data_IF_006530978419
#
_entry.id   IF_006530978419
#
_cell.length_a   1.000
_cell.length_b   1.000
_cell.length_c   1.000
_cell.angle_alpha   90.00
_cell.angle_beta   90.00
_cell.angle_gamma   90.00
#
_symmetry.space_group_name_H-M   'P 1'
#
loop_
_entity.id
_entity.type
_entity.pdbx_description
1 polymer ?
#
# COMPACT_ATOMS: atom_id res chain seq x y z
N UNK A 1 6.80 -19.99 12.46
CA UNK A 1 4.97 -19.82 11.82
C UNK A 1 4.83 -18.59 12.24
N UNK A 2 5.06 -17.77 10.87
CA UNK A 2 4.77 -15.92 11.21
C UNK A 2 3.15 -15.79 11.13
N UNK A 3 2.93 -15.52 12.48
CA UNK A 3 1.77 -15.31 12.37
C UNK A 3 0.90 -14.55 11.48
N UNK A 4 0.15 -15.57 10.36
CA UNK A 4 -0.77 -14.36 9.68
C UNK A 4 -1.08 -13.27 10.15
N UNK A 5 -1.11 -11.91 10.37
CA UNK A 5 -2.00 -11.16 10.69
C UNK A 5 -3.21 -11.17 10.33
N UNK A 6 -3.86 -10.82 11.10
CA UNK A 6 -5.39 -10.81 11.18
C UNK A 6 -6.40 -9.78 10.18
N UNK A 7 -5.42 -8.44 10.02
CA UNK A 7 -5.65 -7.90 9.21
C UNK A 7 -4.03 -6.81 9.07
N UNK A 8 -4.36 -6.56 7.35
CA UNK A 8 -3.10 -5.82 7.08
C UNK A 8 -3.64 -4.79 5.75
N UNK A 9 -2.54 -4.06 5.77
CA UNK A 9 -2.64 -2.84 4.52
C UNK A 9 -2.01 -3.60 3.27
N UNK A 10 -2.71 -3.69 2.22
CA UNK A 10 -1.79 -4.09 1.25
C UNK A 10 -1.52 -2.88 0.28
N UNK A 11 -0.75 -2.88 -0.33
CA UNK A 11 0.07 -1.95 -1.15
C UNK A 11 -0.53 -2.29 -2.86
N UNK A 12 -0.36 -1.28 -2.78
CA UNK A 12 -1.41 -1.43 -4.58
C UNK A 12 -0.31 -2.15 -5.28
N UNK A 13 0.62 -2.62 -5.88
CA UNK A 13 1.69 -3.24 -6.00
C UNK A 13 1.00 -4.86 -5.90
N UNK A 14 0.81 -5.05 -4.86
CA UNK A 14 0.40 -6.22 -4.07
C UNK A 14 -1.13 -6.72 -4.32
N UNK A 15 -1.99 -5.36 -4.41
CA UNK A 15 -2.95 -5.42 -4.35
C UNK A 15 -3.46 -5.82 -6.41
N UNK A 16 -2.48 -5.26 -7.26
CA UNK A 16 -2.63 -5.30 -8.27
C UNK A 16 -2.26 -6.93 -8.67
N UNK A 17 -1.20 -7.36 -7.84
CA UNK A 17 -0.44 -8.68 -8.56
C UNK A 17 -1.53 -10.11 -7.31
N UNK A 18 -2.65 -10.12 -6.27
CA UNK A 18 -3.31 -11.01 -5.50
C UNK A 18 -3.39 -12.10 -6.57
N UNK A 19 -3.81 -11.81 -7.56
CA UNK A 19 -3.84 -13.42 -8.30
C UNK A 19 -2.94 -14.53 -8.52
N UNK A 20 -1.60 -13.40 -8.25
CA UNK A 20 -0.12 -14.41 -8.41
C UNK A 20 0.98 -15.19 -7.36
N UNK A 21 -0.03 -14.32 -5.75
CA UNK A 21 0.26 -14.42 -4.68
C UNK A 21 -0.28 -15.85 -3.97
N UNK A 22 0.55 -16.22 -3.45
CA UNK A 22 -0.04 -17.33 -2.07
C UNK A 22 -1.11 -16.71 -1.05
N UNK A 23 -2.53 -17.32 -0.88
CA UNK A 23 -3.35 -16.67 0.15
C UNK A 23 -3.08 -16.61 1.64
N UNK A 24 -1.86 -17.73 1.42
CA UNK A 24 -1.07 -17.99 2.92
C UNK A 24 -0.35 -17.01 3.09
N UNK A 25 0.15 -16.52 2.81
CA UNK A 25 1.26 -15.07 2.46
C UNK A 25 0.31 -13.75 3.11
N UNK A 26 -0.38 -13.80 2.69
CA UNK A 26 -1.63 -12.54 2.98
C UNK A 26 -2.68 -12.64 4.01
N UNK A 27 -2.87 -11.22 4.34
CA UNK A 27 -3.36 -11.22 5.47
C UNK A 27 -5.59 -11.77 5.65
N UNK A 28 -5.88 -12.43 6.72
CA UNK A 28 -7.00 -12.61 6.52
C UNK A 28 -8.28 -11.56 6.87
N UNK A 29 -7.85 -10.84 6.63
CA UNK A 29 -8.78 -9.24 6.62
C UNK A 29 -7.32 -8.15 5.42
N UNK A 30 -7.57 -8.17 4.50
CA UNK A 30 -7.40 -6.91 3.20
C UNK A 30 -7.63 -6.01 4.01
N UNK A 31 -6.82 -5.03 3.85
CA UNK A 31 -7.85 -3.13 3.83
C UNK A 31 -6.71 -2.56 2.81
N UNK A 32 -7.19 -1.67 2.08
CA UNK A 32 -6.69 -0.86 0.88
C UNK A 32 -6.61 0.93 1.71
N UNK A 33 -6.01 1.35 1.05
CA UNK A 33 -6.10 2.90 1.49
C UNK A 33 -6.76 4.06 0.28
N UNK A 34 -7.06 5.04 0.97
CA UNK A 34 -7.81 5.85 -0.46
C UNK A 34 -6.44 6.24 -1.14
N UNK A 35 -5.09 5.76 -0.44
CA UNK A 35 -3.97 6.36 -1.57
C UNK A 35 -3.75 5.38 -3.21
N UNK A 36 -3.81 4.30 -2.53
CA UNK A 36 -4.48 3.03 -3.30
C UNK A 36 -5.30 2.64 -4.17
N UNK A 37 -6.12 3.28 -3.83
CA UNK A 37 -7.42 3.68 -4.25
C UNK A 37 -7.21 4.92 -5.78
N UNK A 38 -6.37 6.17 -5.29
CA UNK A 38 -6.25 6.87 -6.17
C UNK A 38 -5.47 6.58 -7.46
N UNK A 39 -4.11 5.57 -6.90
CA UNK A 39 -3.48 5.42 -8.30
C UNK A 39 -3.93 4.26 -8.95
N UNK A 40 -4.99 3.52 -8.68
CA UNK A 40 -5.85 2.95 -9.86
C UNK A 40 -6.09 3.54 -10.18
N UNK A 41 -7.74 4.46 -10.14
CA UNK A 41 -7.72 5.48 -10.85
C UNK A 41 -6.83 5.70 -11.88
N UNK A 42 -5.16 6.09 -11.66
CA UNK A 42 -4.70 7.38 -12.32
C UNK A 42 -4.25 6.23 -13.00
N UNK A 43 -3.79 4.70 -12.52
CA UNK A 43 -3.27 4.00 -13.90
C UNK A 43 -4.42 3.25 -15.09
N UNK A 44 -5.72 3.19 -14.88
CA UNK A 44 -6.65 3.29 -15.72
C UNK A 44 -6.96 4.98 -16.91
N UNK A 45 -6.63 6.37 -16.25
CA UNK A 45 -6.54 6.83 -16.75
C UNK A 45 -5.54 7.08 -17.82
N UNK A 46 -4.17 6.65 -17.57
CA UNK A 46 -2.82 7.05 -17.95
C UNK A 46 -2.99 5.82 -18.87
N UNK A 47 -3.79 4.92 -18.98
CA UNK A 47 -3.65 3.56 -20.13
C UNK A 47 -3.95 4.09 -21.24
N UNK A 48 -2.52 3.73 -22.19
CA UNK A 48 -2.90 4.16 -23.73
C UNK A 48 -3.50 3.10 -24.50
N UNK A 49 -3.32 1.88 -24.17
CA UNK A 49 -3.54 1.10 -24.68
C UNK A 49 -5.35 0.27 -24.34
N UNK A 50 -5.73 0.11 -25.60
CA UNK A 50 -7.21 -0.69 -24.59
C UNK A 50 -7.67 -1.61 -23.89
N UNK A 51 -6.55 -2.87 -24.00
CA UNK A 51 -6.42 -3.78 -23.36
C UNK A 51 -6.23 -3.93 -22.15
N UNK A 52 -4.76 -2.76 -22.20
CA UNK A 52 -4.39 -2.26 -20.64
C UNK A 52 -5.46 -1.56 -19.94
N UNK A 53 -6.33 -0.60 -20.71
CA UNK A 53 -7.16 0.07 -20.13
C UNK A 53 -8.29 -0.33 -19.40
N UNK A 54 -8.62 -1.86 -20.23
CA UNK A 54 -9.71 -2.86 -19.33
C UNK A 54 -9.04 -3.87 -18.27
N UNK A 55 -8.26 -4.30 -18.54
CA UNK A 55 -7.33 -4.63 -17.30
C UNK A 55 -7.40 -4.31 -15.99
N UNK A 56 -7.27 -3.03 -16.40
CA UNK A 56 -6.63 -2.12 -15.18
C UNK A 56 -8.32 -1.51 -14.34
N UNK A 57 -9.27 -1.51 -15.50
CA UNK A 57 -10.65 -0.83 -15.27
C UNK A 57 -11.49 -2.41 -14.62
N UNK A 58 -11.06 -3.31 -14.67
CA UNK A 58 -11.24 -4.80 -13.70
C UNK A 58 -10.88 -4.66 -12.52
N UNK A 59 -9.53 -4.72 -12.25
CA UNK A 59 -8.85 -4.37 -10.88
C UNK A 59 -9.84 -3.42 -10.88
N UNK A 60 -9.99 -2.26 -10.84
CA UNK A 60 -10.46 -0.67 -9.78
C UNK A 60 -12.04 -1.01 -9.74
N UNK A 61 -12.41 -1.63 -10.37
CA UNK A 61 -13.87 -2.27 -10.68
C UNK A 61 -13.94 -3.22 -9.14
N UNK A 62 -13.20 -4.21 -9.03
CA UNK A 62 -13.16 -5.05 -7.72
C UNK A 62 -12.86 -4.56 -6.52
N UNK A 63 -12.01 -3.50 -6.78
CA UNK A 63 -11.22 -2.75 -5.48
C UNK A 63 -12.18 -2.18 -4.72
N UNK A 64 -13.21 -1.24 -5.73
CA UNK A 64 -14.76 -0.22 -5.39
C UNK A 64 -15.69 -0.85 -4.62
N UNK A 65 -15.62 -2.78 -5.29
CA UNK A 65 -17.40 -3.27 -4.53
C UNK A 65 -16.78 -3.54 -3.66
N UNK A 66 -15.30 -4.20 -3.29
CA UNK A 66 -14.97 -5.14 -2.31
C UNK A 66 -14.28 -4.68 -0.91
N UNK A 67 -13.74 -3.30 -1.22
CA UNK A 67 -13.30 -2.23 0.12
C UNK A 67 -14.21 -0.56 0.07
N UNK A 68 -13.80 -0.40 1.56
CA UNK A 68 -13.76 1.17 2.02
C UNK A 68 -12.71 1.08 2.59
N UNK A 69 -12.19 2.61 1.30
CA UNK A 69 -10.86 2.65 1.36
C UNK A 69 -10.53 3.52 3.33
N UNK A 70 -9.39 2.57 3.81
CA UNK A 70 -8.89 3.41 4.92
C UNK A 70 -8.46 5.43 4.57
N UNK A 71 -8.92 5.87 4.82
CA UNK A 71 -8.41 7.97 4.78
C UNK A 71 -7.34 8.09 4.54
N UNK A 72 -6.64 8.84 4.30
CA UNK A 72 -5.58 9.52 4.40
C UNK A 72 -6.19 10.93 5.82
N UNK A 73 -6.20 10.59 6.78
CA UNK A 73 -6.73 11.56 8.16
C UNK A 73 -5.54 12.24 8.48
N UNK A 74 -5.92 12.67 9.53
CA UNK A 74 -4.83 13.63 10.63
C UNK A 74 -4.02 13.18 11.63
N UNK A 75 -4.06 11.50 11.22
CA UNK A 75 -3.55 10.68 12.31
C UNK A 75 -1.97 10.12 11.27
N UNK A 76 -2.53 10.12 10.34
CA UNK A 76 -2.17 9.22 9.28
C UNK A 76 -0.91 10.56 8.31
N UNK A 77 -1.59 12.00 8.43
CA UNK A 77 -0.74 13.30 7.89
C UNK A 77 0.24 12.98 9.19
N UNK A 78 0.15 12.78 10.58
CA UNK A 78 0.91 12.97 11.46
C UNK A 78 2.14 11.78 10.76
N UNK A 79 1.99 10.44 10.92
CA UNK A 79 2.36 9.34 10.82
C UNK A 79 3.22 9.51 9.65
N UNK A 80 2.80 10.44 8.25
CA UNK A 80 3.41 10.37 7.28
C UNK A 80 4.59 11.53 7.48
N UNK A 81 4.55 12.35 8.11
CA UNK A 81 5.99 13.45 8.69
C UNK A 81 7.42 12.83 9.38
N UNK A 82 6.70 11.42 10.36
CA UNK A 82 7.86 10.76 11.06
C UNK A 82 8.24 9.68 10.04
N UNK A 83 7.64 9.02 9.10
CA UNK A 83 8.27 8.28 7.80
C UNK A 83 9.56 8.89 7.27
N UNK A 84 8.80 10.13 6.64
CA UNK A 84 9.54 11.25 5.62
C UNK A 84 10.83 11.01 6.59
N UNK A 85 10.88 11.75 7.94
CA UNK A 85 11.94 12.11 8.94
C UNK A 85 12.95 10.92 8.75
N UNK A 86 12.27 9.82 9.06
CA UNK A 86 12.89 8.14 8.89
C UNK A 86 13.95 8.18 7.78
N UNK A 87 13.39 8.51 6.64
CA UNK A 87 13.93 8.29 5.02
C UNK A 87 15.08 9.09 4.82
N UNK A 88 14.98 10.28 5.16
CA UNK A 88 15.84 11.68 5.38
C UNK A 88 17.23 10.94 6.55
N UNK A 89 16.91 10.71 7.30
CA UNK A 89 18.11 10.46 8.68
C UNK A 89 18.77 8.91 7.94
N UNK A 90 17.99 8.22 7.34
CA UNK A 90 18.49 7.25 6.40
C UNK A 90 19.19 7.15 5.21
N UNK A 91 19.32 8.47 5.31
CA UNK A 91 19.88 9.64 3.50
C UNK A 91 19.46 9.32 2.22
N UNK A 92 18.24 8.85 2.41
CA UNK A 92 17.27 8.43 1.47
C UNK A 92 16.48 9.95 0.89
N UNK A 93 16.02 10.07 -0.29
CA UNK A 93 14.92 10.87 -0.98
C UNK A 93 13.59 10.18 -0.72
N UNK A 94 12.74 11.18 -0.07
CA UNK A 94 11.30 11.06 0.25
C UNK A 94 10.52 10.76 -1.14
N UNK A 95 10.75 11.93 -1.95
CA UNK A 95 9.94 12.32 -3.22
C UNK A 95 9.82 11.40 -4.01
N UNK A 96 10.22 9.78 -4.47
CA UNK A 96 10.10 8.94 -5.35
C UNK A 96 9.17 8.20 -4.71
N UNK A 97 8.86 8.39 -3.21
CA UNK A 97 8.14 7.32 -2.51
C UNK A 97 6.96 7.89 -2.22
N UNK A 98 6.48 9.00 -2.38
CA UNK A 98 5.77 9.93 -1.49
C UNK A 98 4.26 9.15 -1.30
N UNK A 99 4.11 8.50 -2.10
CA UNK A 99 2.71 7.85 -2.18
C UNK A 99 2.99 6.55 -1.93
N UNK A 100 3.92 5.59 -1.72
CA UNK A 100 4.17 4.68 -1.20
C UNK A 100 4.01 5.01 0.55
N UNK A 101 4.87 6.39 1.21
CA UNK A 101 5.27 6.63 2.26
C UNK A 101 3.68 7.10 3.01
N UNK A 102 2.71 7.63 2.12
CA UNK A 102 1.44 7.96 2.80
C UNK A 102 0.59 6.14 2.56
N UNK A 103 0.64 5.38 2.02
CA UNK A 103 -0.05 4.17 1.81
C UNK A 103 0.73 3.83 3.93
N UNK A 104 1.92 3.71 3.66
CA UNK A 104 2.62 3.15 4.57
C UNK A 104 2.24 4.33 6.20
N UNK A 105 2.10 5.24 6.58
CA UNK A 105 1.61 6.22 7.16
C UNK A 105 0.14 5.96 7.33
N UNK A 106 -0.94 5.55 6.62
CA UNK A 106 -1.99 4.82 6.92
C UNK A 106 -1.88 3.98 7.49
N UNK A 107 -1.46 2.53 7.01
CA UNK A 107 -1.17 1.60 7.42
C UNK A 107 -0.63 1.46 9.22
N UNK A 108 0.56 2.36 9.51
CA UNK A 108 1.24 2.43 10.77
C UNK A 108 0.45 3.54 11.72
N UNK A 109 -0.34 4.68 11.38
CA UNK A 109 -1.50 5.08 12.15
C UNK A 109 -2.06 3.89 12.71
N UNK A 110 -2.68 3.27 11.63
CA UNK A 110 -3.49 1.94 12.37
C UNK A 110 -2.92 0.67 13.37
N UNK A 111 -1.80 0.93 13.67
CA UNK A 111 -1.07 -0.32 13.60
C UNK A 111 -1.52 -1.64 12.74
N UNK A 112 -1.72 -1.38 11.25
CA UNK A 112 -1.58 -2.65 10.34
C UNK A 112 -0.36 -2.64 9.63
N UNK A 113 0.12 -4.46 9.85
CA UNK A 113 1.24 -4.41 8.84
C UNK A 113 0.90 -4.18 7.37
N UNK A 114 1.80 -3.46 6.81
CA UNK A 114 2.33 -3.09 5.06
C UNK A 114 2.64 -4.43 4.62
N UNK A 115 1.92 -4.73 3.49
CA UNK A 115 2.05 -6.21 2.56
C UNK A 115 2.48 -5.52 1.24
N UNK A 116 3.66 -5.48 1.29
CA UNK A 116 4.41 -5.14 -0.45
C UNK A 116 5.88 -6.03 -1.45
N UNK A 117 5.40 -6.02 -2.60
CA UNK A 117 6.32 -6.40 -3.65
C UNK A 117 7.24 -5.59 -3.32
N UNK A 118 7.85 -4.26 -2.69
CA UNK A 118 8.62 -3.21 -2.83
C UNK A 118 9.60 -2.97 -1.34
N UNK A 119 9.28 -3.84 -0.98
CA UNK A 119 9.58 -4.16 0.98
C UNK A 119 11.17 -3.21 0.95
N UNK A 120 11.96 -3.05 0.04
CA UNK A 120 13.18 -2.42 0.06
C UNK A 120 13.08 -1.03 0.06
N UNK A 121 11.73 -0.54 -0.79
CA UNK A 121 11.06 0.84 -0.21
C UNK A 121 11.11 1.50 0.81
N UNK A 122 10.45 0.20 1.60
CA UNK A 122 10.59 1.04 3.28
C UNK A 122 12.01 0.66 3.72
N UNK A 123 12.87 0.23 3.67
CA UNK A 123 13.91 -0.14 4.70
C UNK A 123 14.53 1.08 5.19
N UNK A 124 14.38 1.15 6.86
CA UNK A 124 14.88 2.17 7.40
C UNK A 124 13.35 2.86 8.52
N UNK A 125 12.45 2.20 8.39
CA UNK A 125 10.89 2.79 8.66
C UNK A 125 10.76 1.97 9.92
N UNK A 126 11.53 0.72 10.44
CA UNK A 126 10.75 -0.86 10.67
C UNK A 126 10.45 -0.24 12.42
N UNK A 127 11.19 0.69 12.83
CA UNK A 127 10.50 1.17 14.00
C UNK A 127 8.82 1.51 14.14
N UNK A 128 8.02 2.50 13.12
CA UNK A 128 7.26 2.81 12.88
C UNK A 128 6.37 2.10 12.26
N UNK A 129 6.74 0.96 11.50
CA UNK A 129 5.92 0.25 10.78
C UNK A 129 6.29 -1.21 10.19
N UNK A 130 5.87 -2.32 10.50
CA UNK A 130 5.92 -3.62 10.34
C UNK A 130 5.61 -3.38 8.66
N UNK A 131 6.95 -4.24 7.75
CA UNK A 131 6.69 -4.82 6.34
C UNK A 131 6.68 -6.05 6.03
N UNK A 132 5.66 -6.45 5.37
CA UNK A 132 5.98 -8.03 4.91
C UNK A 132 6.18 -7.92 3.52
N UNK A 133 6.91 -8.84 2.85
CA UNK A 133 7.36 -8.42 1.50
C UNK A 133 6.51 -9.85 1.19
N UNK A 134 5.89 -9.80 0.13
CA UNK A 134 4.76 -10.59 -0.71
C UNK A 134 5.63 -10.92 -2.21
#
# INVERSE_FOLDING_TARGET
MTDCHKAGVLDTCTYIDLGLLDPAALPEIPELTAVTMAELHQGVAMAKDHAVRAARTEKLGAAIVDFVPLPFDGEAAARYGTLVALVLAAKRDPRPRRMDLMIAAIASSRELPLYTRNADDFKGLESMIEVIAT
#
